data_IF_956130639374
#
_entry.id   IF_956130639374
#
_cell.length_a   1.000
_cell.length_b   1.000
_cell.length_c   1.000
_cell.angle_alpha   90.00
_cell.angle_beta   90.00
_cell.angle_gamma   90.00
#
_symmetry.space_group_name_H-M   'P 1'
#
loop_
_entity.id
_entity.type
_entity.pdbx_description
1 polymer ?
#
# COMPACT_ATOMS: atom_id res chain seq x y z
N UNK A 1 17.64 -7.81 -19.72
CA UNK A 1 18.59 -7.58 -19.05
C UNK A 1 18.94 -6.36 -19.68
N UNK A 2 18.94 -4.93 -19.28
CA UNK A 2 19.39 -3.99 -20.25
C UNK A 2 20.80 -3.79 -20.31
N UNK A 3 21.50 -3.34 -21.30
CA UNK A 3 22.77 -3.21 -21.92
C UNK A 3 23.14 -2.03 -21.55
N UNK A 4 22.54 -1.56 -21.29
CA UNK A 4 23.03 0.40 -21.01
C UNK A 4 23.92 0.46 -19.98
N UNK A 5 24.62 2.09 -20.59
CA UNK A 5 25.88 1.75 -19.60
C UNK A 5 24.91 2.69 -18.14
N UNK A 6 25.55 2.50 -16.86
CA UNK A 6 25.03 2.99 -15.85
C UNK A 6 24.56 4.67 -16.18
N UNK A 7 25.30 5.66 -16.55
CA UNK A 7 24.84 6.75 -16.88
C UNK A 7 23.90 6.94 -17.99
N UNK A 8 23.96 6.14 -19.08
CA UNK A 8 22.78 6.43 -20.09
C UNK A 8 21.20 5.96 -19.64
N UNK A 9 21.65 5.06 -18.63
CA UNK A 9 19.80 4.58 -17.75
C UNK A 9 19.65 5.39 -17.04
N UNK A 10 20.46 6.45 -16.32
CA UNK A 10 20.14 7.37 -15.84
C UNK A 10 19.82 9.02 -16.42
N UNK A 11 20.31 8.71 -17.68
CA UNK A 11 20.14 9.92 -18.56
C UNK A 11 18.59 10.00 -19.41
N UNK A 12 18.69 8.76 -19.28
CA UNK A 12 16.87 8.18 -20.74
C UNK A 12 16.01 7.76 -19.38
N UNK A 13 16.09 7.54 -18.25
CA UNK A 13 14.71 7.69 -17.16
C UNK A 13 14.46 9.14 -17.10
N UNK A 14 15.53 10.25 -17.22
CA UNK A 14 15.09 11.66 -16.77
C UNK A 14 14.42 12.49 -17.81
N UNK A 15 14.89 11.44 -19.61
CA UNK A 15 14.46 12.14 -20.46
C UNK A 15 12.75 11.45 -20.63
N UNK A 16 12.57 10.38 -19.72
CA UNK A 16 11.10 10.03 -19.56
C UNK A 16 11.22 8.86 -20.96
N UNK A 17 11.92 7.93 -21.13
CA UNK A 17 12.05 7.47 -22.20
C UNK A 17 11.89 5.54 -21.92
N UNK A 18 10.66 5.78 -22.53
CA UNK A 18 9.98 4.45 -21.91
C UNK A 18 10.75 2.69 -22.46
N UNK A 19 11.70 2.80 -23.15
CA UNK A 19 12.48 2.10 -23.78
C UNK A 19 13.33 1.81 -23.05
N UNK A 20 13.98 2.38 -21.86
CA UNK A 20 14.58 1.76 -20.67
C UNK A 20 13.88 0.53 -20.05
N UNK A 21 12.62 0.46 -20.14
CA UNK A 21 11.37 -0.62 -19.52
C UNK A 21 11.88 -1.47 -20.62
N UNK A 22 10.00 -1.41 -21.06
CA UNK A 22 9.26 -2.58 -21.96
C UNK A 22 9.07 -1.47 -23.22
N UNK A 23 9.01 -0.75 -23.30
CA UNK A 23 8.79 0.33 -24.31
C UNK A 23 7.24 0.84 -24.40
N UNK A 24 6.18 0.54 -23.62
CA UNK A 24 4.86 0.89 -23.79
C UNK A 24 4.80 2.06 -22.80
N UNK A 25 3.75 1.90 -21.93
CA UNK A 25 3.15 2.99 -21.67
C UNK A 25 3.58 3.68 -20.08
N UNK A 26 5.23 3.43 -19.60
CA UNK A 26 5.63 3.92 -18.82
C UNK A 26 5.93 5.46 -18.59
N UNK A 27 5.81 6.08 -19.61
CA UNK A 27 6.17 7.38 -19.76
C UNK A 27 5.41 8.30 -19.19
N UNK A 28 3.85 7.93 -18.99
CA UNK A 28 2.82 8.57 -19.09
C UNK A 28 2.61 8.30 -16.96
N UNK A 29 3.77 7.48 -16.34
CA UNK A 29 3.69 7.57 -14.65
C UNK A 29 4.93 8.10 -14.70
N UNK A 30 5.76 9.00 -15.28
CA UNK A 30 6.78 9.11 -14.21
C UNK A 30 6.92 10.73 -13.93
N UNK A 31 5.38 10.99 -13.77
CA UNK A 31 5.27 12.54 -12.85
C UNK A 31 5.90 12.71 -11.28
N UNK A 32 6.33 11.35 -10.83
CA UNK A 32 7.07 11.37 -9.99
C UNK A 32 8.41 12.37 -9.37
N UNK A 33 9.06 11.92 -10.48
CA UNK A 33 10.34 12.57 -10.61
C UNK A 33 10.16 14.69 -10.79
N UNK A 34 9.33 14.77 -10.58
CA UNK A 34 9.14 16.48 -10.42
C UNK A 34 8.38 16.69 -9.15
N UNK A 35 7.58 15.54 -8.71
CA UNK A 35 6.52 15.90 -7.37
C UNK A 35 7.04 16.77 -6.46
N UNK A 36 8.23 16.48 -5.72
CA UNK A 36 9.17 16.95 -4.24
C UNK A 36 8.86 18.60 -4.69
N UNK A 37 9.56 19.01 -5.74
CA UNK A 37 9.48 20.60 -6.41
C UNK A 37 7.94 21.05 -6.44
N UNK A 38 7.24 19.76 -7.39
CA UNK A 38 5.71 20.51 -7.25
C UNK A 38 4.74 20.72 -6.55
N UNK A 39 5.08 20.06 -5.28
CA UNK A 39 4.36 20.23 -3.88
C UNK A 39 5.10 21.07 -2.89
N UNK A 40 6.05 21.40 -3.44
CA UNK A 40 6.63 22.75 -2.51
C UNK A 40 6.01 24.24 -2.86
N UNK A 41 5.70 24.15 -4.48
CA UNK A 41 4.87 25.17 -4.37
C UNK A 41 3.39 25.61 -4.12
N UNK A 42 2.84 23.90 -3.60
CA UNK A 42 1.45 23.82 -2.67
C UNK A 42 1.53 23.95 -1.40
N UNK A 43 2.61 23.92 -0.56
CA UNK A 43 2.55 23.60 0.68
C UNK A 43 2.22 25.19 1.01
N UNK A 44 1.66 26.13 0.96
CA UNK A 44 0.77 26.91 1.50
C UNK A 44 -0.48 27.10 1.53
N UNK A 45 -0.89 26.33 0.41
CA UNK A 45 -2.38 25.95 0.09
C UNK A 45 -2.69 24.72 1.11
N UNK A 46 -2.09 23.79 1.54
CA UNK A 46 -2.50 22.84 1.86
C UNK A 46 -1.75 23.50 3.48
N UNK A 47 -0.83 23.72 4.41
CA UNK A 47 -1.10 24.47 5.58
C UNK A 47 -1.88 26.21 5.81
N UNK A 48 -2.67 26.30 5.37
CA UNK A 48 -3.58 27.45 5.10
C UNK A 48 -5.28 26.58 5.55
N UNK A 49 -5.35 25.34 4.56
CA UNK A 49 -6.50 25.13 4.67
C UNK A 49 -6.47 24.12 5.93
N UNK A 50 -5.63 23.35 6.58
CA UNK A 50 -5.10 22.74 7.45
C UNK A 50 -5.18 23.59 8.83
N UNK A 51 -5.01 24.68 8.83
CA UNK A 51 -4.55 25.72 9.73
C UNK A 51 -5.90 26.53 10.13
N UNK A 52 -7.66 26.68 9.15
CA UNK A 52 -8.40 26.94 8.90
C UNK A 52 -9.93 25.79 9.87
N UNK A 53 -9.00 25.13 10.38
CA UNK A 53 -9.75 23.50 10.96
C UNK A 53 -9.43 23.57 12.12
N UNK A 54 -10.22 23.86 12.92
CA UNK A 54 -10.38 23.30 14.09
C UNK A 54 -11.10 22.00 14.46
N UNK A 55 -10.48 21.05 14.47
CA UNK A 55 -10.63 19.71 15.33
C UNK A 55 -9.85 18.59 15.56
N UNK A 56 -10.14 18.03 16.59
CA UNK A 56 -9.61 17.32 17.71
C UNK A 56 -8.53 16.47 17.09
N UNK A 57 -8.89 15.23 16.06
CA UNK A 57 -8.20 14.30 15.45
C UNK A 57 -8.75 14.54 14.19
N UNK A 58 -7.88 13.48 13.31
CA UNK A 58 -7.36 13.63 11.50
C UNK A 58 -7.71 11.92 11.19
N UNK A 59 -8.36 11.36 10.52
CA UNK A 59 -9.27 10.51 10.29
C UNK A 59 -8.15 10.28 8.35
N UNK A 60 -7.80 9.21 8.52
CA UNK A 60 -7.32 9.24 6.62
C UNK A 60 -8.23 7.39 6.15
N UNK A 61 -8.87 7.67 5.38
CA UNK A 61 -9.72 6.66 4.59
C UNK A 61 -8.93 6.55 3.14
N UNK A 62 -7.93 5.59 3.48
CA UNK A 62 -7.33 4.94 2.06
C UNK A 62 -7.02 3.96 2.28
N UNK A 63 -6.46 3.22 0.81
CA UNK A 63 -5.89 2.15 0.69
C UNK A 63 -4.81 2.11 -0.26
N UNK A 64 -3.71 1.49 0.80
CA UNK A 64 -2.51 0.95 -0.35
C UNK A 64 -1.58 2.58 -0.60
N UNK A 65 -1.14 2.56 -1.77
CA UNK A 65 -0.57 4.34 -1.85
C UNK A 65 -1.17 5.59 -1.48
N UNK A 66 -2.87 5.70 -1.09
CA UNK A 66 -3.48 6.20 -0.67
C UNK A 66 -3.35 6.17 1.06
N UNK A 67 -2.50 5.26 1.67
CA UNK A 67 -2.57 4.87 3.64
C UNK A 67 -0.97 4.67 3.53
N UNK A 68 -0.37 3.82 3.16
CA UNK A 68 0.98 3.25 3.46
C UNK A 68 2.26 4.31 3.78
N UNK A 69 1.89 5.32 3.16
CA UNK A 69 3.15 6.12 2.87
C UNK A 69 2.64 7.18 4.22
N UNK A 70 1.05 7.46 4.33
CA UNK A 70 1.37 8.87 5.37
C UNK A 70 0.85 7.65 6.27
N UNK A 71 0.31 6.29 6.99
CA UNK A 71 0.64 5.56 7.66
C UNK A 71 2.54 5.62 8.38
N UNK A 72 3.56 5.27 7.72
CA UNK A 72 4.53 5.37 7.96
C UNK A 72 5.22 6.79 8.78
N UNK A 73 4.46 7.80 8.44
CA UNK A 73 5.07 9.27 8.72
C UNK A 73 3.97 9.25 9.86
N UNK A 74 3.04 9.14 10.38
CA UNK A 74 2.47 8.66 11.64
C UNK A 74 3.16 8.03 12.32
N UNK A 75 3.97 6.69 12.02
CA UNK A 75 4.52 6.19 13.18
C UNK A 75 6.08 6.62 13.07
N UNK A 76 6.45 7.29 12.86
CA UNK A 76 7.77 7.87 12.27
C UNK A 76 7.83 9.12 12.99
N UNK A 77 6.88 9.93 12.95
CA UNK A 77 6.48 11.09 13.84
C UNK A 77 5.76 11.52 14.83
N UNK A 78 5.45 10.25 15.37
CA UNK A 78 4.49 10.06 16.39
C UNK A 78 3.37 10.51 16.54
N UNK A 79 2.50 10.55 15.35
CA UNK A 79 0.99 12.02 15.35
C UNK A 79 0.19 10.79 15.85
N UNK A 80 -0.31 11.28 17.05
CA UNK A 80 -1.12 10.62 18.01
C UNK A 80 -2.57 10.46 17.30
N UNK A 81 -2.77 12.04 17.06
CA UNK A 81 -4.13 12.72 16.36
C UNK A 81 -4.72 12.40 15.17
N UNK A 82 -3.87 11.87 14.70
CA UNK A 82 -3.45 11.26 13.24
C UNK A 82 -4.14 9.71 13.49
N UNK A 83 -4.93 8.88 12.44
CA UNK A 83 -5.73 8.09 12.30
C UNK A 83 -5.87 7.08 10.57
N UNK A 84 -5.25 6.11 10.65
CA UNK A 84 -5.30 5.40 9.47
C UNK A 84 -6.47 4.72 9.33
N UNK A 85 -7.43 4.73 8.49
CA UNK A 85 -8.18 3.32 8.56
C UNK A 85 -8.21 2.68 6.81
N UNK A 86 -7.64 1.89 7.24
CA UNK A 86 -7.34 1.31 6.08
C UNK A 86 -7.49 -0.49 6.16
N UNK A 87 -8.71 -0.80 7.03
CA UNK A 87 -9.42 -1.54 7.04
C UNK A 87 -10.67 -1.82 6.62
N UNK A 88 -11.67 -2.88 6.43
CA UNK A 88 -12.87 -3.04 6.47
C UNK A 88 -13.57 -3.84 7.35
N UNK A 89 -12.58 -3.56 8.51
CA UNK A 89 -13.20 -4.89 9.72
C UNK A 89 -13.82 -4.35 10.84
N UNK A 90 -15.25 -4.58 10.82
CA UNK A 90 -16.19 -4.02 11.32
C UNK A 90 -15.60 -3.64 12.99
N UNK A 91 -15.38 -4.45 13.52
CA UNK A 91 -14.38 -4.27 15.12
C UNK A 91 -13.62 -3.25 14.69
N UNK A 92 -13.05 -3.11 14.36
CA UNK A 92 -12.18 -1.75 14.01
C UNK A 92 -12.10 -0.68 13.43
N UNK A 93 -13.22 -0.36 12.28
CA UNK A 93 -14.25 0.63 12.46
C UNK A 93 -15.17 1.59 13.56
N UNK A 94 -15.72 0.41 14.50
CA UNK A 94 -16.20 0.65 15.67
C UNK A 94 -15.48 1.27 16.77
N UNK A 95 -13.95 0.57 16.96
CA UNK A 95 -13.00 1.25 17.78
C UNK A 95 -12.64 2.44 17.65
N UNK A 96 -12.17 2.42 16.24
CA UNK A 96 -12.33 4.45 15.62
C UNK A 96 -12.93 5.14 16.31
N UNK A 97 -14.04 4.55 15.75
CA UNK A 97 -15.61 5.26 16.31
C UNK A 97 -15.30 5.61 17.13
N UNK A 98 -15.50 4.84 18.42
CA UNK A 98 -15.97 5.49 19.79
C UNK A 98 -14.44 5.86 20.74
N UNK A 99 -13.62 5.85 19.53
CA UNK A 99 -12.04 6.58 20.27
C UNK A 99 -11.72 8.17 19.76
N UNK A 100 -12.55 8.62 19.18
CA UNK A 100 -12.90 9.89 18.57
C UNK A 100 -14.60 10.59 18.39
N UNK A 101 -14.33 12.07 18.87
CA UNK A 101 -15.21 12.91 18.02
C UNK A 101 -15.64 13.42 17.00
N UNK A 102 -16.71 12.53 16.34
CA UNK A 102 -16.82 12.73 14.68
C UNK A 102 -17.18 13.87 14.33
N UNK A 103 -18.07 14.63 15.29
CA UNK A 103 -18.09 16.14 14.84
C UNK A 103 -17.17 16.73 15.10
N UNK A 104 -15.94 16.62 15.71
CA UNK A 104 -14.49 17.56 16.03
C UNK A 104 -13.35 16.69 14.71
N UNK A 105 -13.86 16.05 14.39
CA UNK A 105 -12.65 14.95 13.37
C UNK A 105 -13.10 15.35 12.03
N UNK A 106 -11.73 15.42 11.74
CA UNK A 106 -11.25 15.74 9.56
C UNK A 106 -10.98 14.59 9.23
N UNK A 107 -11.83 13.78 8.50
CA UNK A 107 -12.03 12.51 7.93
C UNK A 107 -11.44 13.03 6.26
N UNK A 108 -10.03 12.59 5.77
CA UNK A 108 -9.82 12.64 4.19
C UNK A 108 -9.75 11.83 3.72
N UNK A 109 -10.57 11.88 2.84
CA UNK A 109 -10.85 10.21 2.09
C UNK A 109 -9.78 10.25 0.93
N UNK A 110 -9.05 9.35 1.13
CA UNK A 110 -8.05 9.53 0.04
C UNK A 110 -8.09 8.45 -1.23
N UNK A 111 -8.37 8.65 -2.42
CA UNK A 111 -8.42 6.90 -3.76
C UNK A 111 -8.45 8.01 -5.05
N UNK A 112 -6.80 7.45 -5.75
CA UNK A 112 -7.20 8.19 -6.99
C UNK A 112 -7.81 8.11 -7.94
N UNK A 113 -8.56 7.26 -8.24
CA UNK A 113 -9.67 6.48 -8.91
C UNK A 113 -10.92 7.00 -8.32
N UNK A 114 -10.92 7.15 -7.36
CA UNK A 114 -12.27 7.73 -6.59
C UNK A 114 -13.31 6.38 -6.53
N UNK A 115 -12.84 4.94 -6.42
CA UNK A 115 -13.54 3.91 -6.89
C UNK A 115 -13.44 2.84 -5.95
N UNK A 116 -12.63 3.56 -5.15
CA UNK A 116 -12.22 2.14 -4.01
C UNK A 116 -12.98 1.79 -3.25
N UNK A 117 -13.27 0.61 -3.29
CA UNK A 117 -14.70 0.25 -2.63
C UNK A 117 -14.78 0.34 -1.36
N UNK A 118 -13.31 0.16 -0.32
CA UNK A 118 -13.04 0.41 1.05
C UNK A 118 -13.20 1.90 1.44
N UNK A 119 -12.46 2.69 0.75
CA UNK A 119 -12.68 3.98 1.25
C UNK A 119 -14.04 4.39 0.64
N UNK A 120 -14.87 4.20 -0.22
CA UNK A 120 -15.87 4.37 -0.26
C UNK A 120 -17.11 3.94 0.63
N UNK A 121 -17.19 2.90 1.08
CA UNK A 121 -17.84 2.35 2.02
C UNK A 121 -17.76 3.14 3.12
N UNK A 122 -16.45 3.06 3.79
CA UNK A 122 -15.98 3.84 4.89
C UNK A 122 -16.30 5.31 4.90
N UNK A 123 -16.14 6.30 3.50
CA UNK A 123 -16.56 7.28 3.45
C UNK A 123 -18.07 7.42 4.11
N UNK A 124 -18.82 6.58 3.26
CA UNK A 124 -20.19 6.80 3.53
C UNK A 124 -20.94 6.49 4.87
N UNK A 125 -20.00 5.82 5.60
CA UNK A 125 -20.22 5.33 6.78
C UNK A 125 -20.37 6.87 7.69
N UNK A 126 -19.15 7.17 7.60
CA UNK A 126 -18.52 8.57 8.21
C UNK A 126 -19.23 9.97 8.28
N UNK A 127 -19.85 9.69 6.61
CA UNK A 127 -20.60 11.08 6.26
C UNK A 127 -22.45 11.13 7.33
N UNK A 128 -22.67 9.74 7.26
CA UNK A 128 -23.93 9.56 7.68
C UNK A 128 -23.73 9.92 9.51
N UNK A 129 -22.80 9.85 10.07
CA UNK A 129 -22.78 10.10 11.25
C UNK A 129 -22.18 11.76 11.25
N UNK A 130 -22.43 12.21 10.25
CA UNK A 130 -21.98 13.83 10.25
C UNK A 130 -20.57 14.04 10.74
N UNK A 131 -19.55 13.75 10.20
CA UNK A 131 -18.54 13.75 9.92
C UNK A 131 -17.91 15.16 8.52
N UNK A 132 -16.56 16.12 8.97
CA UNK A 132 -16.32 16.86 7.88
C UNK A 132 -15.34 16.14 7.13
N UNK A 133 -15.51 16.67 5.68
CA UNK A 133 -14.69 15.86 4.95
C UNK A 133 -13.66 16.57 4.07
N UNK A 134 -12.31 16.19 3.93
CA UNK A 134 -11.23 16.51 2.68
C UNK A 134 -11.59 15.44 1.59
N UNK A 135 -11.09 15.61 0.08
CA UNK A 135 -11.14 14.57 -0.46
C UNK A 135 -9.53 15.08 -1.04
N UNK A 136 -8.61 13.61 -1.51
CA UNK A 136 -7.54 13.81 -2.33
C UNK A 136 -7.77 12.52 -3.21
N UNK A 137 -7.92 13.58 -4.47
CA UNK A 137 -8.28 12.33 -5.69
C UNK A 137 -7.62 12.62 -7.03
N UNK A 138 -7.63 12.16 -8.33
CA UNK A 138 -7.35 12.51 -9.40
C UNK A 138 -8.88 13.85 -9.97
N UNK A 139 -8.09 14.61 -10.97
CA UNK A 139 -8.85 14.92 -11.47
C UNK A 139 -10.16 14.66 -12.43
N UNK A 140 -11.36 14.17 -12.37
CA UNK A 140 -12.56 13.44 -12.71
C UNK A 140 -13.36 12.57 -12.02
N UNK A 141 -12.17 12.05 -10.77
CA UNK A 141 -12.60 11.44 -10.16
C UNK A 141 -14.10 11.49 -9.50
N UNK A 142 -15.36 10.22 -9.13
CA UNK A 142 -16.50 10.81 -8.69
C UNK A 142 -16.67 10.98 -7.07
N UNK A 143 -14.94 10.94 -6.34
CA UNK A 143 -15.23 10.96 -5.01
C UNK A 143 -14.89 12.48 -5.18
N UNK A 144 -14.39 13.62 -6.18
CA UNK A 144 -14.77 14.76 -5.85
C UNK A 144 -15.90 15.38 -5.65
N UNK A 145 -16.65 14.86 -5.86
CA UNK A 145 -18.52 15.13 -5.57
C UNK A 145 -18.85 15.47 -3.96
N UNK A 146 -18.10 14.61 -3.27
CA UNK A 146 -18.36 14.34 -1.85
C UNK A 146 -17.79 15.60 -1.02
N UNK A 147 -16.98 16.53 -1.31
CA UNK A 147 -16.79 17.38 -0.56
C UNK A 147 -16.51 18.94 -1.68
N UNK A 148 -16.54 19.94 -0.96
CA UNK A 148 -16.17 21.39 -1.19
C UNK A 148 -14.65 21.23 -1.23
N UNK A 149 -13.86 20.88 -0.15
CA UNK A 149 -12.45 20.85 -0.17
C UNK A 149 -11.92 19.47 -0.70
N UNK A 150 -11.32 19.51 -1.83
CA UNK A 150 -10.86 18.95 -3.06
C UNK A 150 -9.59 19.34 -2.98
N UNK A 151 -8.33 18.02 -3.22
CA UNK A 151 -6.89 18.36 -3.52
C UNK A 151 -6.80 17.22 -4.25
N UNK A 152 -6.55 17.48 -5.59
CA UNK A 152 -5.87 16.86 -7.12
C UNK A 152 -4.28 16.39 -6.88
N UNK A 153 -4.45 15.02 -7.02
CA UNK A 153 -3.31 14.50 -7.33
C UNK A 153 -2.71 14.88 -8.68
N UNK A 154 -1.39 14.21 -9.09
CA UNK A 154 -1.10 14.40 -10.10
C UNK A 154 -1.62 12.96 -10.84
N UNK A 155 -2.29 13.04 -12.03
CA UNK A 155 -2.64 11.89 -12.79
C UNK A 155 -1.31 10.78 -13.06
N UNK A 156 -0.16 11.23 -13.92
CA UNK A 156 0.82 11.15 -14.69
C UNK A 156 1.71 10.22 -13.08
N UNK A 157 1.03 9.94 -11.77
CA UNK A 157 1.46 9.19 -10.63
C UNK A 157 0.96 7.84 -10.28
N UNK A 158 2.02 6.41 -10.30
CA UNK A 158 0.78 6.31 -9.99
C UNK A 158 0.98 5.36 -8.09
N UNK A 159 0.11 5.33 -7.88
CA UNK A 159 -0.28 4.92 -6.47
C UNK A 159 1.00 4.75 -5.39
N UNK A 160 1.44 3.85 -5.37
CA UNK A 160 2.89 2.93 -5.01
C UNK A 160 3.85 4.60 -5.01
N UNK A 161 3.63 5.17 -6.16
CA UNK A 161 4.75 6.56 -6.20
C UNK A 161 4.67 8.21 -5.67
N UNK A 162 3.39 7.93 -4.83
CA UNK A 162 2.57 9.08 -4.49
C UNK A 162 3.12 9.61 -3.32
N UNK A 163 3.83 8.83 -2.63
CA UNK A 163 4.42 9.51 -0.99
C UNK A 163 5.20 11.16 -0.73
N UNK A 164 5.51 11.70 -1.96
CA UNK A 164 5.58 12.23 -2.06
C UNK A 164 4.95 13.76 -2.45
N UNK A 165 3.18 12.84 -3.04
CA UNK A 165 2.45 14.17 -3.31
C UNK A 165 1.23 14.90 -2.52
N UNK A 166 0.05 14.90 -3.22
CA UNK A 166 -0.80 15.57 -2.46
C UNK A 166 -0.94 14.37 -1.53
N UNK A 167 -1.78 13.29 -1.92
CA UNK A 167 -1.59 12.21 -1.04
C UNK A 167 -1.15 11.31 0.04
N UNK A 168 0.45 11.95 0.30
CA UNK A 168 1.87 12.22 1.67
C UNK A 168 1.59 13.19 2.33
N UNK A 169 1.70 14.74 1.61
CA UNK A 169 2.21 15.75 2.46
C UNK A 169 1.19 16.38 2.88
N UNK A 170 -0.29 16.19 2.14
CA UNK A 170 -1.87 16.76 2.84
C UNK A 170 -1.80 16.23 4.28
N UNK A 171 -1.87 15.07 4.06
CA UNK A 171 -1.74 14.07 5.88
C UNK A 171 -0.68 14.78 6.26
N UNK A 172 0.43 14.79 6.12
CA UNK A 172 2.08 15.04 6.74
C UNK A 172 1.59 16.32 6.99
N UNK A 173 0.89 17.68 6.72
CA UNK A 173 0.80 18.77 7.22
C UNK A 173 -0.30 18.95 8.29
N UNK A 174 -1.02 17.80 8.39
CA UNK A 174 -1.95 17.18 8.79
C UNK A 174 -2.38 16.95 10.53
N UNK A 175 -0.69 16.23 10.02
CA UNK A 175 0.17 15.28 11.62
C UNK A 175 1.23 16.58 12.06
N UNK A 176 1.17 17.97 11.49
CA UNK A 176 2.06 18.91 12.21
C UNK A 176 3.04 18.70 11.75
N UNK A 177 3.57 18.10 11.06
CA UNK A 177 5.26 17.55 9.97
C UNK A 177 5.67 19.08 9.46
N UNK A 178 6.68 19.47 9.17
CA UNK A 178 7.26 20.25 8.43
C UNK A 178 7.51 20.35 7.36
N UNK A 179 6.73 19.62 6.58
CA UNK A 179 6.39 19.14 5.15
C UNK A 179 7.88 19.99 4.19
N UNK A 180 7.75 21.57 4.57
CA UNK A 180 8.94 22.11 4.14
C UNK A 180 10.42 21.45 3.82
N UNK A 181 10.68 21.21 5.36
CA UNK A 181 11.93 20.21 5.21
C UNK A 181 11.79 18.83 5.08
N UNK A 182 10.31 18.20 4.90
CA UNK A 182 10.67 16.99 4.30
C UNK A 182 10.75 17.20 2.63
N UNK A 183 10.37 18.03 1.93
CA UNK A 183 10.63 18.20 0.93
C UNK A 183 11.84 18.72 0.43
N UNK A 184 12.54 19.40 0.84
CA UNK A 184 13.83 19.43 0.81
C UNK A 184 14.55 18.66 1.03
N UNK A 185 14.71 17.70 1.83
CA UNK A 185 15.09 16.64 1.79
C UNK A 185 15.05 15.88 0.47
N UNK A 186 14.06 15.31 0.19
CA UNK A 186 13.06 15.23 -1.31
C UNK A 186 13.77 15.80 -2.39
N UNK A 187 14.26 16.87 -2.62
CA UNK A 187 14.84 17.54 -3.67
C UNK A 187 16.03 17.61 -3.77
N UNK A 188 16.57 16.86 -2.50
CA UNK A 188 18.58 16.65 -2.30
C UNK A 188 18.87 15.64 -2.73
N UNK A 189 17.65 14.64 -2.69
CA UNK A 189 18.00 13.40 -3.24
C UNK A 189 17.37 13.11 -4.46
N UNK A 190 16.68 13.89 -4.80
CA UNK A 190 16.43 14.02 -5.89
C UNK A 190 17.47 14.53 -7.73
N UNK A 191 18.45 15.68 -6.57
CA UNK A 191 19.69 16.19 -7.69
C UNK A 191 20.82 15.12 -7.11
N UNK A 192 20.91 14.14 -6.29
CA UNK A 192 21.45 13.41 -6.23
C UNK A 192 21.37 12.12 -6.82
N UNK A 193 20.12 11.68 -6.90
CA UNK A 193 19.92 10.73 -8.13
C UNK A 193 20.12 11.10 -9.94
N UNK A 194 20.21 12.51 -10.22
CA UNK A 194 20.90 12.81 -11.63
C UNK A 194 22.16 12.87 -11.73
N UNK A 195 22.92 12.19 -10.45
CA UNK A 195 24.44 12.05 -10.77
C UNK A 195 24.77 10.85 -12.02
N UNK A 196 26.16 11.09 -12.19
CA UNK A 196 26.57 9.52 -13.13
C UNK A 196 27.21 9.09 -12.15
N UNK A 197 27.97 9.59 -11.67
CA UNK A 197 28.70 8.77 -10.37
C UNK A 197 28.05 8.82 -8.71
N UNK A 198 28.19 7.93 -8.42
CA UNK A 198 27.63 8.15 -6.49
C UNK A 198 26.47 8.57 -6.82
N UNK A 199 25.55 7.88 -7.54
CA UNK A 199 24.27 8.24 -7.66
C UNK A 199 23.49 7.05 -6.72
N UNK A 200 22.76 7.17 -5.55
CA UNK A 200 21.97 6.23 -4.70
C UNK A 200 21.06 5.69 -4.74
N UNK A 201 20.46 6.44 -5.82
CA UNK A 201 18.95 5.48 -6.35
C UNK A 201 19.54 4.51 -7.45
N UNK A 202 20.47 4.55 -8.29
CA UNK A 202 20.85 3.69 -9.27
C UNK A 202 21.91 2.82 -8.33
N UNK A 203 22.96 3.13 -7.71
CA UNK A 203 22.91 2.01 -7.00
C UNK A 203 22.26 0.96 -5.71
N UNK A 204 21.46 1.73 -5.35
CA UNK A 204 19.99 1.26 -4.33
C UNK A 204 19.73 0.01 -5.53
N UNK A 205 19.03 0.65 -7.04
CA UNK A 205 18.60 0.19 -8.06
C UNK A 205 18.81 -1.52 -8.60
N UNK A 206 20.26 -0.88 -8.93
CA UNK A 206 21.38 -2.54 -8.96
C UNK A 206 21.33 -3.60 -8.15
N UNK A 207 21.21 -2.98 -6.65
CA UNK A 207 21.11 -4.09 -5.73
C UNK A 207 19.93 -4.71 -5.73
N UNK A 208 18.68 -3.73 -5.66
CA UNK A 208 17.35 -4.40 -5.93
C UNK A 208 17.38 -5.56 -7.10
N UNK A 209 17.91 -5.44 -8.31
CA UNK A 209 17.45 -5.60 -9.12
C UNK A 209 18.41 -7.57 -9.27
N UNK A 210 19.38 -7.24 -8.53
CA UNK A 210 20.09 -8.56 -7.77
C UNK A 210 19.40 -9.50 -7.17
N UNK A 211 18.20 -9.30 -6.51
CA UNK A 211 17.64 -9.67 -5.17
C UNK A 211 16.34 -10.28 -5.60
N UNK A 212 16.36 -11.63 -4.87
CA UNK A 212 15.21 -11.99 -5.02
C UNK A 212 14.10 -12.42 -3.64
N UNK A 213 14.82 -12.05 -2.63
CA UNK A 213 14.47 -11.86 -0.99
C UNK A 213 14.82 -9.94 -0.39
N UNK A 214 13.82 -9.53 -0.34
CA UNK A 214 14.42 -8.47 0.61
C UNK A 214 14.60 -8.37 1.96
N UNK A 215 15.02 -8.12 2.65
CA UNK A 215 14.47 -8.09 3.62
C UNK A 215 14.79 -6.60 4.66
N UNK A 216 13.34 -6.47 5.17
CA UNK A 216 13.56 -4.81 5.72
C UNK A 216 12.96 -4.48 6.91
N UNK A 217 13.53 -3.56 7.93
CA UNK A 217 13.10 -3.49 9.35
C UNK A 217 12.56 -1.88 9.48
N UNK A 218 11.62 -1.95 10.55
CA UNK A 218 11.46 -0.62 10.98
C UNK A 218 10.31 -0.25 10.11
N UNK A 219 9.61 1.29 10.49
CA UNK A 219 8.19 1.45 10.19
C UNK A 219 8.03 1.85 8.97
N UNK A 220 9.63 1.98 8.34
CA UNK A 220 9.83 2.43 6.55
C UNK A 220 9.36 1.05 6.12
N UNK A 221 9.60 -0.01 6.21
CA UNK A 221 9.61 -1.14 5.58
C UNK A 221 8.21 -1.71 5.17
N UNK A 222 6.87 -1.20 5.32
CA UNK A 222 5.52 -0.98 5.58
C UNK A 222 5.57 -0.50 3.91
N UNK A 223 5.64 0.78 3.75
CA UNK A 223 6.05 1.09 2.46
C UNK A 223 6.46 1.01 1.56
N UNK A 224 8.08 0.61 1.70
CA UNK A 224 8.86 -0.33 0.56
C UNK A 224 8.21 -1.83 0.29
N UNK A 225 7.95 -2.07 1.35
CA UNK A 225 6.73 -3.35 0.86
C UNK A 225 5.63 -3.63 -0.04
N UNK A 226 5.34 -2.37 -0.16
CA UNK A 226 4.17 -2.20 -1.40
C UNK A 226 4.69 -1.75 -2.74
N UNK A 227 5.59 -1.01 -2.64
CA UNK A 227 6.67 -0.51 -3.81
C UNK A 227 7.12 -1.02 -4.46
N UNK A 228 8.51 -2.16 -4.00
CA UNK A 228 8.84 -3.13 -4.44
C UNK A 228 8.03 -4.57 -5.08
N UNK A 229 6.97 -4.94 -4.14
CA UNK A 229 6.09 -6.05 -4.27
C UNK A 229 5.12 -5.69 -5.43
N UNK A 230 4.79 -4.99 -5.47
CA UNK A 230 3.74 -4.25 -6.06
C UNK A 230 4.13 -3.93 -8.03
N UNK A 231 5.62 -3.01 -7.77
CA UNK A 231 6.33 -2.93 -9.01
C UNK A 231 7.13 -4.20 -9.94
N UNK A 232 7.44 -5.10 -8.83
CA UNK A 232 8.37 -6.35 -9.44
C UNK A 232 7.79 -7.38 -9.52
N UNK A 233 6.44 -7.77 -8.77
CA UNK A 233 6.22 -9.00 -8.95
C UNK A 233 5.37 -9.17 -10.27
N UNK A 234 5.37 -9.68 -11.29
CA UNK A 234 4.73 -9.59 -12.49
C UNK A 234 5.59 -10.52 -13.37
N UNK A 235 4.54 -10.87 -14.18
CA UNK A 235 5.34 -12.27 -15.85
C UNK A 235 6.25 -13.30 -14.58
N UNK A 236 5.60 -13.64 -13.48
CA UNK A 236 6.52 -14.70 -12.79
C UNK A 236 7.83 -14.50 -11.90
N UNK A 237 8.02 -13.36 -12.30
CA UNK A 237 8.92 -12.43 -11.67
C UNK A 237 9.12 -11.67 -10.41
N UNK A 238 9.59 -11.16 -9.77
CA UNK A 238 9.69 -10.34 -8.17
C UNK A 238 10.40 -10.25 -7.17
N UNK A 239 10.72 -9.55 -6.54
CA UNK A 239 11.40 -9.13 -5.40
C UNK A 239 10.84 -9.51 -3.86
N UNK A 240 10.45 -10.89 -3.26
CA UNK A 240 9.82 -10.58 -2.67
C UNK A 240 10.07 -9.92 -1.26
N UNK A 241 9.54 -8.71 -1.02
CA UNK A 241 9.97 -7.85 0.49
C UNK A 241 9.56 -8.67 1.91
N UNK A 242 10.06 -8.81 2.48
CA UNK A 242 9.83 -9.00 4.17
C UNK A 242 10.17 -8.28 5.20
N UNK A 243 9.25 -7.27 5.68
CA UNK A 243 9.47 -6.46 6.65
C UNK A 243 9.81 -6.64 8.07
N UNK A 244 9.18 -8.53 8.37
CA UNK A 244 9.66 -8.77 9.63
C UNK A 244 10.75 -9.72 10.00
N UNK A 245 11.82 -9.07 11.53
CA UNK A 245 12.85 -10.01 11.16
C UNK A 245 13.90 -9.84 10.27
N UNK A 246 13.98 -8.00 9.64
CA UNK A 246 14.77 -7.73 8.81
C UNK A 246 16.24 -7.04 9.79
N UNK A 247 17.24 -7.34 9.41
CA UNK A 247 18.11 -6.43 10.11
C UNK A 247 18.32 -4.85 9.43
N UNK A 248 18.01 -3.95 10.68
CA UNK A 248 17.73 -2.52 10.76
C UNK A 248 19.06 -1.73 9.76
N UNK A 249 19.85 -2.66 9.09
CA UNK A 249 20.89 -1.94 8.79
C UNK A 249 20.32 -1.32 7.52
N UNK A 250 19.28 -1.87 6.88
CA UNK A 250 19.21 -0.89 5.26
C UNK A 250 18.84 0.50 5.33
N UNK A 251 17.87 0.98 6.28
CA UNK A 251 16.99 2.04 6.41
C UNK A 251 17.50 2.43 7.36
N UNK A 252 17.88 3.37 7.77
CA UNK A 252 17.73 4.19 9.00
C UNK A 252 18.19 5.73 8.71
N UNK A 253 16.76 6.16 9.33
CA UNK A 253 16.26 7.39 9.54
C UNK A 253 16.93 8.06 11.16
N UNK A 254 18.40 8.55 10.96
CA UNK A 254 18.42 9.03 12.38
C UNK A 254 17.89 10.59 12.77
N UNK A 255 16.84 11.04 11.66
CA UNK A 255 16.60 12.29 11.81
C UNK A 255 15.27 11.68 10.93
N UNK A 256 14.07 12.17 11.32
CA UNK A 256 12.56 11.56 10.46
C UNK A 256 12.01 12.49 9.73
N UNK A 257 13.26 13.47 9.49
CA UNK A 257 13.16 14.35 7.94
C UNK A 257 13.81 13.38 6.73
N UNK A 258 14.69 12.52 7.20
CA UNK A 258 15.38 11.68 6.09
C UNK A 258 14.20 10.58 5.57
N UNK A 259 13.12 10.72 5.64
CA UNK A 259 11.98 9.83 5.43
C UNK A 259 11.69 10.72 3.85
N UNK A 260 11.96 11.82 4.03
CA UNK A 260 11.32 12.77 2.26
C UNK A 260 12.73 12.14 1.15
N UNK A 261 13.86 12.18 1.77
CA UNK A 261 15.02 11.36 0.52
C UNK A 261 14.82 10.04 0.45
N UNK A 262 14.17 9.59 0.78
CA UNK A 262 14.33 8.12 1.23
C UNK A 262 13.26 7.56 0.74
N UNK A 263 11.96 8.17 0.49
CA UNK A 263 10.74 8.03 0.00
C UNK A 263 11.52 7.92 -1.57
N UNK A 264 12.20 9.50 -2.11
CA UNK A 264 13.07 9.65 -3.82
C UNK A 264 13.48 8.43 -4.09
N UNK A 265 14.29 7.88 -2.81
CA UNK A 265 15.48 7.11 -3.52
C UNK A 265 15.08 6.15 -4.04
N UNK A 266 14.04 5.33 -3.31
CA UNK A 266 13.51 4.29 -3.20
C UNK A 266 12.53 4.15 -4.62
N UNK A 267 11.73 4.90 -4.94
CA UNK A 267 11.27 5.44 -6.00
C UNK A 267 11.98 5.40 -7.44
N UNK A 268 13.07 6.13 -7.13
CA UNK A 268 14.41 5.88 -8.52
C UNK A 268 14.82 4.70 -8.35
N UNK A 269 14.97 3.83 -7.24
CA UNK A 269 16.17 2.87 -7.77
C UNK A 269 15.00 2.16 -7.65
N UNK A 270 13.58 1.60 -7.82
CA UNK A 270 12.39 0.78 -8.03
C UNK A 270 12.20 0.61 -9.47
N UNK A 271 12.32 2.03 -9.78
CA UNK A 271 12.46 2.10 -11.80
C UNK A 271 13.46 1.74 -12.02
N UNK A 272 14.84 1.98 -11.57
CA UNK A 272 16.17 1.36 -12.10
C UNK A 272 15.92 -0.22 -11.86
N UNK A 273 15.36 -0.90 -10.51
CA UNK A 273 15.20 -2.26 -10.88
C UNK A 273 14.62 -2.97 -11.71
N UNK A 274 13.27 -1.91 -12.23
CA UNK A 274 12.14 -2.39 -13.45
C UNK A 274 12.66 -2.80 -14.32
N UNK A 275 13.90 -1.42 -14.65
CA UNK A 275 14.63 -1.58 -16.20
C UNK A 275 15.32 -2.35 -16.66
N UNK A 276 16.27 -2.74 -15.18
CA UNK A 276 17.42 -3.95 -15.23
C UNK A 276 16.65 -5.25 -15.20
N UNK A 277 15.45 -5.35 -14.67
CA UNK A 277 14.55 -6.73 -14.82
C UNK A 277 13.85 -6.64 -16.05
N UNK A 278 13.76 -5.78 -16.52
CA UNK A 278 12.97 -5.81 -17.79
C UNK A 278 11.82 -5.69 -18.13
N UNK A 279 11.04 -4.87 -16.66
CA UNK A 279 9.40 -5.11 -16.14
C UNK A 279 9.06 -3.76 -16.59
N UNK A 280 7.73 -3.45 -16.42
CA UNK A 280 6.84 -2.17 -16.67
C UNK A 280 7.02 -1.85 -14.65
N UNK A 281 7.68 -0.97 -14.40
CA UNK A 281 7.70 -0.96 -12.92
C UNK A 281 6.04 -0.37 -12.26
N UNK A 282 5.29 0.17 -12.98
CA UNK A 282 4.38 1.37 -13.06
C UNK A 282 3.01 0.97 -13.04
N UNK A 283 2.65 -0.58 -13.56
CA UNK A 283 1.70 -1.22 -13.81
C UNK A 283 1.30 -2.43 -12.71
N UNK A 284 -0.16 -2.71 -12.46
CA UNK A 284 -0.38 -3.83 -11.34
C UNK A 284 -1.48 -4.69 -12.43
N UNK A 285 -1.01 -5.86 -13.17
CA UNK A 285 -2.10 -6.23 -14.46
C UNK A 285 -2.90 -7.30 -13.17
N UNK A 286 -2.13 -8.05 -12.09
CA UNK A 286 -2.51 -9.23 -11.71
C UNK A 286 -3.93 -8.86 -10.53
N UNK A 287 -4.35 -7.23 -10.14
CA UNK A 287 -4.77 -7.06 -9.15
C UNK A 287 -6.25 -7.16 -9.79
N UNK A 288 -6.85 -7.21 -10.84
CA UNK A 288 -8.13 -6.86 -11.06
C UNK A 288 -8.84 -8.18 -10.80
N UNK A 289 -8.36 -9.11 -11.23
CA UNK A 289 -9.28 -10.28 -11.10
C UNK A 289 -9.94 -10.59 -9.56
N UNK A 290 -9.15 -10.40 -8.60
CA UNK A 290 -9.58 -10.50 -7.38
C UNK A 290 -10.78 -9.57 -7.00
N UNK A 291 -10.47 -8.22 -7.73
CA UNK A 291 -11.82 -7.28 -7.52
C UNK A 291 -12.85 -7.94 -8.51
N UNK A 292 -12.82 -8.27 -9.40
CA UNK A 292 -13.94 -8.20 -10.36
C UNK A 292 -14.52 -9.64 -9.14
N UNK A 293 -14.10 -10.65 -8.72
CA UNK A 293 -14.83 -11.98 -8.15
C UNK A 293 -15.31 -11.45 -6.83
N UNK A 294 -14.89 -9.89 -5.65
CA UNK A 294 -15.22 -9.54 -5.02
C UNK A 294 -16.91 -8.87 -5.18
N UNK A 295 -16.45 -7.97 -6.68
CA UNK A 295 -17.01 -7.49 -6.96
C UNK A 295 -19.02 -8.46 -7.16
N UNK A 296 -18.47 -9.74 -7.88
CA UNK A 296 -19.41 -10.73 -8.46
C UNK A 296 -19.93 -11.14 -7.34
N UNK A 297 -19.33 -11.71 -6.02
CA UNK A 297 -20.13 -11.84 -4.81
C UNK A 297 -20.63 -11.00 -4.22
N UNK A 298 -20.10 -10.22 -4.26
CA UNK A 298 -21.24 -8.68 -3.38
C UNK A 298 -22.70 -8.55 -4.44
N UNK A 299 -22.26 -8.90 -5.86
CA UNK A 299 -23.71 -8.82 -6.72
C UNK A 299 -24.28 -9.90 -6.54
N UNK A 300 -24.03 -10.97 -6.09
CA UNK A 300 -25.09 -12.37 -6.09
C UNK A 300 -26.48 -12.12 -5.55
N UNK A 301 -27.39 -11.67 -5.77
CA UNK A 301 -28.66 -11.48 -4.96
C UNK A 301 -28.90 -12.63 -4.15
N UNK A 302 -29.01 -12.14 -2.40
CA UNK A 302 -29.57 -13.45 -1.82
C UNK A 302 -28.29 -14.72 -1.33
N UNK A 303 -27.19 -14.67 -2.03
CA UNK A 303 -26.47 -15.90 -1.69
C UNK A 303 -24.50 -14.99 -1.82
N UNK A 304 -24.99 -13.89 -0.84
CA UNK A 304 -23.80 -14.12 -0.07
C UNK A 304 -22.99 -14.97 0.58
N UNK A 305 -21.85 -15.92 0.27
CA UNK A 305 -21.27 -17.07 0.96
C UNK A 305 -21.72 -16.54 2.46
N UNK A 306 -22.08 -17.45 3.56
CA UNK A 306 -22.26 -16.79 4.73
C UNK A 306 -20.85 -16.44 5.22
N UNK A 307 -20.73 -15.02 6.09
CA UNK A 307 -19.97 -14.52 6.56
C UNK A 307 -18.93 -15.89 7.21
N UNK A 308 -19.48 -17.12 7.55
CA UNK A 308 -18.55 -17.88 8.42
C UNK A 308 -17.74 -18.50 6.94
N UNK A 309 -16.57 -18.15 7.17
CA UNK A 309 -15.19 -18.72 6.28
C UNK A 309 -14.37 -19.39 6.65
N UNK A 310 -15.30 -21.05 6.99
CA UNK A 310 -14.21 -22.01 7.81
C UNK A 310 -12.76 -22.51 7.13
N UNK A 311 -12.03 -23.40 7.73
CA UNK A 311 -10.88 -23.38 7.46
C UNK A 311 -10.74 -24.68 6.14
N UNK A 312 -9.81 -23.94 5.43
CA UNK A 312 -9.97 -25.06 3.91
C UNK A 312 -8.27 -25.31 3.68
N UNK A 313 -8.14 -27.04 3.45
CA UNK A 313 -6.69 -27.11 3.27
C UNK A 313 -6.22 -27.57 4.78
N UNK A 314 -5.01 -28.35 4.86
CA UNK A 314 -3.78 -28.59 5.55
C UNK A 314 -3.01 -27.71 5.65
N UNK A 315 -2.55 -26.82 6.94
CA UNK A 315 -1.60 -25.84 7.35
C UNK A 315 -0.83 -27.00 7.16
N UNK A 316 -0.39 -28.26 8.12
CA UNK A 316 0.73 -28.94 8.68
C UNK A 316 1.02 -29.64 6.96
N UNK A 317 0.31 -29.11 6.03
CA UNK A 317 0.79 -30.32 4.41
C UNK A 317 1.61 -29.32 3.81
N UNK A 318 1.15 -27.73 3.98
CA UNK A 318 1.47 -26.56 3.38
C UNK A 318 2.84 -26.71 3.82
N UNK A 319 2.99 -26.35 5.10
CA UNK A 319 3.87 -26.13 5.91
C UNK A 319 5.31 -27.31 5.82
N UNK A 320 4.70 -28.42 5.60
CA UNK A 320 5.61 -29.83 5.48
C UNK A 320 6.33 -29.78 3.67
N UNK A 321 5.49 -28.85 2.73
CA UNK A 321 6.17 -28.76 1.31
C UNK A 321 6.95 -27.79 1.27
N UNK A 322 7.16 -26.55 1.64
CA UNK A 322 8.00 -25.51 1.89
C UNK A 322 9.53 -25.53 1.82
N UNK A 323 10.28 -24.98 1.12
CA UNK A 323 11.82 -25.48 0.89
C UNK A 323 12.65 -23.92 1.22
N UNK A 324 13.67 -23.74 1.42
CA UNK A 324 14.23 -22.30 1.63
C UNK A 324 14.54 -21.74 0.64
N UNK A 325 13.80 -21.81 -0.78
CA UNK A 325 13.69 -20.88 -1.91
C UNK A 325 12.47 -20.48 -2.06
N UNK A 326 11.40 -21.25 -1.04
CA UNK A 326 9.98 -20.48 -0.91
C UNK A 326 10.21 -19.26 0.04
N UNK A 327 8.92 -18.53 0.32
CA UNK A 327 8.05 -17.42 0.83
C UNK A 327 7.03 -17.88 1.56
N UNK A 328 6.71 -17.99 3.07
CA UNK A 328 5.44 -18.28 2.91
C UNK A 328 4.93 -16.86 3.77
N UNK A 329 3.70 -16.29 2.87
CA UNK A 329 2.66 -15.38 3.38
C UNK A 329 1.64 -15.71 4.06
N UNK A 330 1.24 -15.06 5.36
CA UNK A 330 0.29 -15.01 6.24
C UNK A 330 -0.33 -14.29 5.88
N UNK A 331 -1.74 -13.83 5.02
CA UNK A 331 -2.71 -13.37 4.57
C UNK A 331 -3.89 -13.11 5.19
N UNK A 332 -3.57 -12.23 6.78
CA UNK A 332 -5.02 -11.98 8.03
C UNK A 332 -6.13 -11.17 7.86
N UNK A 333 -6.88 -11.76 7.10
CA UNK A 333 -8.52 -10.90 7.31
C UNK A 333 -8.64 -10.77 8.96
N UNK A 334 -8.55 -10.23 9.76
CA UNK A 334 -8.70 -10.15 11.15
C UNK A 334 -8.69 -8.74 11.42
N UNK A 335 -8.91 -8.51 12.88
CA UNK A 335 -9.23 -6.94 12.93
C UNK A 335 -7.85 -7.00 13.80
N UNK A 336 -7.55 -5.93 13.10
CA UNK A 336 -5.63 -5.34 12.64
C UNK A 336 -4.89 -5.69 14.28
N UNK A 337 -6.22 -4.67 15.75
CA UNK A 337 -5.67 -5.00 16.78
C UNK A 337 -5.61 -6.74 17.75
N UNK A 338 -5.54 -7.38 16.51
CA UNK A 338 -5.44 -8.92 16.64
C UNK A 338 -4.35 -9.13 16.15
N UNK A 339 -3.36 -8.93 15.71
CA UNK A 339 -2.11 -9.11 14.85
C UNK A 339 -1.36 -9.60 15.60
N UNK A 340 -1.11 -9.79 16.98
CA UNK A 340 -0.24 -10.36 17.81
C UNK A 340 -0.57 -11.62 17.83
N UNK A 341 -2.19 -11.78 17.67
CA UNK A 341 -2.39 -13.14 17.53
C UNK A 341 -1.93 -14.43 16.68
N UNK A 342 -1.33 -13.59 15.90
CA UNK A 342 -0.64 -14.25 14.34
C UNK A 342 0.62 -14.53 14.90
N UNK A 343 1.11 -14.92 15.28
CA UNK A 343 2.46 -14.94 16.25
C UNK A 343 2.73 -16.52 16.27
N UNK A 344 1.70 -17.56 16.67
CA UNK A 344 1.78 -19.12 16.47
C UNK A 344 2.29 -19.35 14.90
N UNK A 345 1.21 -18.57 13.98
CA UNK A 345 1.59 -19.13 12.36
C UNK A 345 2.84 -18.95 11.97
N UNK A 346 3.14 -17.69 12.37
CA UNK A 346 4.73 -16.92 11.98
C UNK A 346 5.52 -17.92 12.48
N UNK A 347 5.76 -18.44 13.77
CA UNK A 347 6.60 -19.04 14.23
C UNK A 347 7.08 -20.83 13.48
N UNK A 348 5.70 -21.18 13.53
CA UNK A 348 5.33 -22.21 12.58
C UNK A 348 5.70 -22.27 10.88
N UNK A 349 5.64 -20.88 10.31
CA UNK A 349 6.40 -20.68 8.89
C UNK A 349 7.54 -20.58 8.88
N UNK A 350 8.03 -19.84 10.23
CA UNK A 350 9.07 -19.78 10.46
C UNK A 350 10.72 -20.90 10.92
N UNK A 351 9.93 -22.27 11.14
CA UNK A 351 10.56 -23.14 11.40
C UNK A 351 10.67 -24.25 9.90
N UNK A 352 10.04 -23.76 9.34
CA UNK A 352 10.30 -24.47 7.62
C UNK A 352 11.74 -23.99 7.24
N UNK A 353 12.44 -22.75 7.64
CA UNK A 353 13.41 -21.87 6.97
C UNK A 353 12.96 -21.31 5.73
N UNK A 354 11.46 -21.18 5.42
CA UNK A 354 11.29 -20.07 4.44
C UNK A 354 10.89 -19.38 4.46
N UNK A 355 11.26 -17.97 4.17
CA UNK A 355 10.62 -16.47 4.78
C UNK A 355 9.49 -16.21 5.00
N UNK A 356 9.39 -15.24 5.94
CA UNK A 356 7.60 -15.18 6.13
C UNK A 356 7.45 -13.63 6.07
N UNK A 357 5.99 -13.54 5.27
CA UNK A 357 5.70 -12.31 5.39
C UNK A 357 4.26 -12.05 6.06
N UNK A 358 3.82 -11.00 6.55
CA UNK A 358 2.45 -10.67 7.19
C UNK A 358 1.97 -9.62 6.84
N UNK A 359 0.80 -10.04 5.76
CA UNK A 359 -0.41 -8.81 5.18
C UNK A 359 -1.84 -8.50 6.30
N UNK A 360 -2.03 -7.97 6.47
CA UNK A 360 -3.23 -7.66 6.84
C UNK A 360 -4.27 -7.11 5.72
N UNK A 361 -5.22 -7.74 5.38
CA UNK A 361 -6.18 -7.75 4.74
C UNK A 361 -7.77 -7.03 4.95
N UNK A 362 -8.23 -6.30 4.24
CA UNK A 362 -7.96 -5.97 2.80
C UNK A 362 -6.63 -5.44 1.83
N UNK A 363 -6.08 -4.47 3.47
CA UNK A 363 -4.48 -4.00 2.75
C UNK A 363 -3.81 -4.21 2.02
N UNK A 364 -3.77 -5.40 2.17
CA UNK A 364 -1.91 -6.23 1.28
C UNK A 364 -2.93 -6.18 0.42
N UNK A 365 -4.24 -6.62 -0.63
CA UNK A 365 -4.78 -6.75 -1.79
C UNK A 365 -4.24 -5.16 -2.33
N UNK A 366 -4.19 -4.28 -2.09
CA UNK A 366 -3.20 -3.09 -1.96
C UNK A 366 -1.77 -2.74 -2.17
N UNK A 367 -1.38 -3.70 -2.15
CA UNK A 367 0.14 -3.97 -2.24
C UNK A 367 0.85 -4.77 -2.19
N UNK A 368 1.47 -6.01 -1.29
CA UNK A 368 1.75 -7.44 -2.38
C UNK A 368 1.03 -8.39 -2.57
N UNK A 369 -0.24 -8.19 -3.14
CA UNK A 369 -1.07 -8.42 -3.42
C UNK A 369 -0.93 -9.04 -5.27
N UNK A 370 -0.52 -8.00 -5.65
CA UNK A 370 0.14 -7.97 -7.04
C UNK A 370 1.39 -9.49 -7.30
N UNK A 371 2.22 -9.10 -6.66
CA UNK A 371 3.42 -10.18 -6.21
C UNK A 371 2.66 -11.49 -5.84
N UNK A 372 1.76 -11.75 -5.10
CA UNK A 372 1.21 -13.09 -4.49
C UNK A 372 0.41 -13.57 -5.58
N UNK A 373 0.01 -13.06 -6.73
CA UNK A 373 -0.63 -13.41 -7.90
C UNK A 373 0.34 -13.46 -8.91
N UNK A 374 1.40 -12.24 -9.46
CA UNK A 374 1.97 -12.11 -10.52
C UNK A 374 3.36 -12.51 -10.70
N UNK A 375 3.55 -13.14 -9.23
CA UNK A 375 5.15 -12.92 -9.15
C UNK A 375 5.48 -14.64 -9.43
N UNK A 376 6.38 -14.82 -8.43
CA UNK A 376 7.65 -16.19 -8.90
C UNK A 376 6.82 -17.19 -8.08
N UNK A 377 6.50 -18.63 -8.62
CA UNK A 377 5.92 -19.20 -8.13
C UNK A 377 6.40 -19.77 -6.46
N UNK A 378 6.73 -19.36 -5.96
CA UNK A 378 7.63 -19.75 -4.66
C UNK A 378 6.98 -19.37 -3.48
N UNK A 379 5.75 -18.55 -3.72
CA UNK A 379 4.87 -18.74 -2.56
C UNK A 379 4.00 -19.55 -2.17
N UNK A 380 3.84 -19.80 -0.93
CA UNK A 380 2.71 -20.69 0.28
C UNK A 380 2.18 -19.79 1.06
N UNK A 381 0.76 -19.50 0.46
CA UNK A 381 -0.38 -18.66 1.63
C UNK A 381 -0.97 -19.49 2.32
N UNK A 382 -1.12 -18.87 3.48
CA UNK A 382 -2.00 -19.09 4.73
C UNK A 382 -2.86 -18.31 5.00
N UNK A 383 -3.72 -17.97 4.21
CA UNK A 383 -5.11 -17.32 5.03
C UNK A 383 -5.81 -17.62 6.33
N UNK A 384 -5.15 -16.73 6.83
CA UNK A 384 -5.96 -16.56 8.46
C UNK A 384 -7.52 -15.33 8.34
N UNK A 385 -8.80 -16.14 8.84
CA UNK A 385 -9.49 -15.10 9.12
C UNK A 385 -10.24 -15.51 10.47
N UNK A 386 -11.02 -14.21 10.92
CA UNK A 386 -11.40 -14.28 12.30
C UNK A 386 -13.11 -14.40 11.82
N UNK A 387 -13.98 -14.23 13.05
CA UNK A 387 -15.48 -14.20 13.02
C UNK A 387 -15.71 -12.66 12.09
N UNK A 388 -14.96 -11.74 12.04
CA UNK A 388 -14.98 -10.58 11.53
C UNK A 388 -16.10 -9.60 12.69
N UNK A 389 -16.62 -10.59 14.09
CA UNK A 389 -17.28 -10.08 14.78
C UNK A 389 -18.97 -9.21 14.15
N UNK A 390 -19.64 -8.52 15.32
CA UNK A 390 -21.00 -8.08 14.75
C UNK A 390 -21.06 -7.34 13.49
N UNK A 391 -21.61 -7.66 12.23
CA UNK A 391 -21.56 -6.88 11.51
C UNK A 391 -22.45 -5.39 11.45
N UNK A 392 -21.29 -4.13 10.78
CA UNK A 392 -22.01 -2.88 10.67
C UNK A 392 -21.98 -2.35 9.04
N UNK A 393 -23.73 -2.03 9.08
CA UNK A 393 -23.94 -1.47 8.01
C UNK A 393 -23.63 -0.20 7.44
N UNK A 394 -23.32 -0.06 5.87
CA UNK A 394 -22.91 0.45 5.16
C UNK A 394 -23.95 1.16 4.52
N UNK A 395 -24.33 2.59 4.52
CA UNK A 395 -25.31 3.66 4.10
C UNK A 395 -25.39 3.10 2.70
N UNK A 396 -26.38 3.03 1.93
CA UNK A 396 -26.94 3.00 0.64
C UNK A 396 -26.49 1.40 0.14
N UNK A 397 -26.04 0.61 0.39
CA UNK A 397 -25.64 -0.85 0.68
C UNK A 397 -26.50 -1.88 0.86
N UNK A 398 -26.89 -2.94 0.45
CA UNK A 398 -27.58 -4.08 0.68
C UNK A 398 -26.63 -4.85 1.65
N UNK A 399 -25.50 -4.75 1.82
CA UNK A 399 -24.77 -5.38 2.59
C UNK A 399 -24.05 -4.52 3.63
N UNK A 400 -23.12 -5.13 4.77
CA UNK A 400 -22.96 -4.50 5.78
C UNK A 400 -20.72 -4.98 5.40
N UNK A 401 -20.17 -4.22 6.37
CA UNK A 401 -18.67 -4.42 6.40
C UNK A 401 -18.33 -5.54 6.57
N UNK A 402 -19.07 -6.27 7.55
CA UNK A 402 -18.71 -8.23 7.94
C UNK A 402 -19.01 -8.70 6.05
N UNK A 403 -19.96 -8.33 5.49
CA UNK A 403 -20.37 -9.23 4.46
C UNK A 403 -19.04 -8.87 3.29
N UNK A 404 -18.81 -7.60 3.16
CA UNK A 404 -17.68 -6.84 2.49
C UNK A 404 -16.43 -7.66 2.79
N UNK A 405 -15.84 -7.85 4.56
CA UNK A 405 -14.68 -8.23 4.28
C UNK A 405 -14.60 -9.68 4.08
N UNK A 406 -15.25 -10.49 4.52
CA UNK A 406 -16.15 -12.01 4.16
C UNK A 406 -15.53 -12.02 2.46
N UNK A 407 -16.56 -11.42 1.50
CA UNK A 407 -16.01 -11.20 0.17
C UNK A 407 -14.99 -10.93 -0.38
N UNK A 408 -13.97 -9.95 0.45
CA UNK A 408 -12.64 -9.61 0.02
C UNK A 408 -11.85 -11.20 0.02
N UNK A 409 -11.95 -12.04 1.75
CA UNK A 409 -11.17 -12.90 1.74
C UNK A 409 -11.54 -13.90 1.00
N UNK A 410 -12.76 -14.22 0.49
CA UNK A 410 -13.20 -15.44 -0.63
C UNK A 410 -12.51 -15.19 -1.75
N UNK A 411 -12.95 -13.34 -2.10
CA UNK A 411 -12.51 -13.73 -3.50
C UNK A 411 -10.80 -13.60 -3.61
N UNK A 412 -9.95 -13.22 -3.05
CA UNK A 412 -8.41 -13.37 -2.95
C UNK A 412 -7.88 -14.55 -2.85
N UNK A 413 -8.78 -15.67 -1.99
CA UNK A 413 -8.59 -17.36 -1.70
C UNK A 413 -8.44 -17.61 -2.89
N UNK A 414 -9.94 -17.70 -3.89
CA UNK A 414 -10.09 -18.24 -5.00
C UNK A 414 -9.60 -17.66 -6.03
N UNK A 415 -9.33 -16.30 -6.44
CA UNK A 415 -7.79 -16.02 -7.31
C UNK A 415 -6.40 -16.89 -6.99
N UNK A 416 -6.14 -16.65 -5.62
CA UNK A 416 -4.39 -17.51 -5.78
C UNK A 416 -4.98 -19.02 -6.28
N UNK A 417 -5.79 -19.81 -5.64
CA UNK A 417 -6.28 -20.81 -6.04
C UNK A 417 -6.41 -21.27 -7.40
N UNK A 418 -7.32 -20.43 -7.84
CA UNK A 418 -7.30 -20.64 -9.71
C UNK A 418 -5.90 -20.08 -10.54
N UNK A 419 -5.22 -19.64 -9.62
CA UNK A 419 -4.12 -19.46 -10.73
C UNK A 419 -2.88 -20.56 -10.03
N UNK A 420 -3.41 -21.56 -9.33
CA UNK A 420 -2.91 -22.45 -8.90
C UNK A 420 -1.52 -22.65 -7.89
N UNK A 421 -1.72 -21.25 -6.93
CA UNK A 421 -1.27 -20.95 -5.80
C UNK A 421 -1.53 -22.08 -4.40
N UNK A 422 -0.40 -22.40 -3.91
CA UNK A 422 -0.19 -23.02 -2.80
C UNK A 422 -0.87 -22.49 -1.86
N UNK A 423 -2.30 -22.77 -1.41
CA UNK A 423 -3.00 -21.74 -0.30
C UNK A 423 -3.87 -22.60 0.47
N UNK A 424 -3.97 -22.57 1.56
CA UNK A 424 -4.72 -22.68 2.67
C UNK A 424 -5.70 -22.03 3.68
N UNK A 425 -6.50 -21.96 3.87
CA UNK A 425 -7.53 -21.18 5.03
C UNK A 425 -7.51 -21.47 6.04
N UNK A 426 -7.02 -20.79 7.51
CA UNK A 426 -7.59 -21.10 8.88
C UNK A 426 -7.82 -20.32 9.95
N UNK A 427 -8.76 -20.31 10.79
CA UNK A 427 -9.24 -19.78 11.48
C UNK A 427 -8.18 -19.17 13.16
N UNK A 428 -8.39 -17.96 13.18
CA UNK A 428 -7.55 -16.90 14.40
C UNK A 428 -8.71 -17.95 15.49
#
# INVERSE_FOLDING_TARGET
>A
MSTLAPAELVERIWERDPSVWTGHDEAQWLGWLDEPARMRERVDELVEFVSGIDVDDVVLLGMGGSSLAPEVMRRVFRAERFHVLDTTHPTAIRRLEESIDVERTLFIAASKSGTTLETRSQTDYFRDKGGRFAVITDPGSPLAELSKDVFYGEPTIGGRYSALSVFGILPAVSMGIDVVRLLDRAEEMREGCRLEVGNPGLDLGRRLAETTLLRVAGDFGLWIEQLVAESTGKGGNGIVPVWRGGDPADVRLPDPYELGQEFFRWEFATAVAGSLLGINPFDQPDVHAAKDKTNALLSSRGRVPGTELGPEGSLDELLAAATPEDYVAILAFVDPAREPELEPFVRRAEATGAAVAVGLGPRYLHSTGQLHKGGPDTGLFVQVVDDFGDDLKIPGQAYGFKTLIACQALGDFETLRDRGRRIVRVQL
#
